data_IF_420544921016
#
_entry.id   IF_420544921016
#
_cell.length_a   1.000
_cell.length_b   1.000
_cell.length_c   1.000
_cell.angle_alpha   90.00
_cell.angle_beta   90.00
_cell.angle_gamma   90.00
#
_symmetry.space_group_name_H-M   'P 1'
#
loop_
_entity.id
_entity.type
_entity.pdbx_description
1 polymer ?
#
# COMPACT_ATOMS: atom_id res chain seq x y z
N UNK A 1 4.05 -18.02 -8.68
CA UNK A 1 5.46 -16.88 -9.34
C UNK A 1 6.43 -17.21 -8.29
N UNK A 2 7.54 -17.22 -8.50
CA UNK A 2 8.34 -17.46 -8.12
C UNK A 2 8.75 -16.13 -6.54
N UNK A 3 9.06 -16.81 -5.56
CA UNK A 3 9.30 -15.90 -4.26
C UNK A 3 10.84 -15.62 -4.00
N UNK A 4 11.05 -14.54 -3.98
CA UNK A 4 12.97 -14.57 -3.65
C UNK A 4 12.62 -13.60 -2.42
N UNK A 5 13.15 -14.12 -1.17
CA UNK A 5 13.36 -13.62 0.20
C UNK A 5 14.92 -13.25 0.46
N UNK A 6 14.70 -11.74 0.98
CA UNK A 6 16.32 -11.37 0.80
C UNK A 6 16.28 -11.00 2.28
N UNK A 7 17.05 -12.06 3.10
CA UNK A 7 17.64 -11.92 4.65
C UNK A 7 18.78 -11.20 4.79
N UNK A 8 18.82 -10.41 5.90
CA UNK A 8 20.21 -9.51 5.95
C UNK A 8 20.84 -10.99 6.74
N UNK A 9 22.20 -11.12 6.92
CA UNK A 9 23.11 -12.10 7.27
C UNK A 9 23.25 -12.25 8.79
N UNK A 10 22.47 -10.77 9.54
CA UNK A 10 22.46 -10.15 10.98
C UNK A 10 21.74 -11.12 11.39
N UNK A 11 20.27 -11.67 10.41
CA UNK A 11 19.52 -12.57 11.60
C UNK A 11 19.85 -13.72 11.94
N UNK A 12 21.44 -13.91 11.71
CA UNK A 12 21.87 -15.37 11.72
C UNK A 12 22.84 -15.43 13.02
N UNK A 13 23.11 -14.17 13.48
CA UNK A 13 24.06 -14.03 14.30
C UNK A 13 23.97 -13.83 15.87
N UNK A 14 24.72 -15.22 16.76
CA UNK A 14 23.95 -15.60 17.75
C UNK A 14 24.74 -14.63 19.19
N UNK A 15 25.70 -13.50 18.76
CA UNK A 15 26.47 -12.11 19.44
C UNK A 15 25.53 -11.74 19.40
N UNK A 16 24.68 -10.75 19.17
CA UNK A 16 23.97 -10.07 19.51
C UNK A 16 22.86 -9.67 20.81
N UNK A 17 23.31 -8.43 21.30
CA UNK A 17 22.99 -8.15 22.57
C UNK A 17 21.69 -8.40 23.09
N UNK A 18 21.04 -8.94 22.92
CA UNK A 18 19.39 -9.35 22.46
C UNK A 18 19.21 -10.68 23.57
N UNK A 19 18.19 -10.44 24.49
CA UNK A 19 17.82 -11.58 25.53
C UNK A 19 17.73 -12.69 24.45
N UNK A 20 18.00 -14.34 24.94
CA UNK A 20 17.70 -15.40 24.15
C UNK A 20 18.09 -15.43 22.37
N UNK A 21 18.67 -14.66 22.12
CA UNK A 21 19.07 -14.45 20.76
C UNK A 21 19.38 -16.23 20.32
N UNK A 22 20.01 -16.90 20.81
CA UNK A 22 20.33 -18.32 20.38
C UNK A 22 19.12 -18.98 20.17
N UNK A 23 17.76 -19.30 20.97
CA UNK A 23 16.83 -19.47 20.68
C UNK A 23 15.78 -18.50 19.29
N UNK A 24 15.86 -17.46 19.27
CA UNK A 24 15.21 -16.66 18.32
C UNK A 24 16.01 -16.86 16.95
N UNK A 25 16.99 -16.59 16.94
CA UNK A 25 17.94 -17.47 15.74
C UNK A 25 17.64 -19.23 15.30
N UNK A 26 17.75 -19.97 16.28
CA UNK A 26 16.75 -21.40 15.50
C UNK A 26 15.45 -21.34 15.82
N UNK A 27 15.18 -20.55 15.83
CA UNK A 27 13.26 -20.71 15.78
C UNK A 27 13.24 -19.92 13.92
N UNK A 28 14.26 -18.41 13.88
CA UNK A 28 13.53 -18.16 12.79
C UNK A 28 14.40 -19.18 11.43
N UNK A 29 15.37 -19.65 11.88
CA UNK A 29 16.13 -20.44 10.97
C UNK A 29 15.01 -21.82 10.39
N UNK A 30 14.46 -22.43 11.84
CA UNK A 30 13.23 -23.64 11.31
C UNK A 30 12.22 -22.79 10.88
N UNK A 31 11.67 -21.44 10.80
CA UNK A 31 10.78 -21.37 9.97
C UNK A 31 10.64 -21.13 8.28
N UNK A 32 12.45 -19.73 8.38
CA UNK A 32 12.36 -20.42 7.13
C UNK A 32 13.08 -21.72 6.03
N UNK A 33 13.63 -22.50 6.91
CA UNK A 33 13.53 -24.09 5.93
C UNK A 33 11.62 -24.36 5.57
N UNK A 34 11.11 -24.15 6.80
CA UNK A 34 9.57 -24.47 6.71
C UNK A 34 9.12 -23.72 5.18
N UNK A 35 9.16 -22.44 5.18
CA UNK A 35 8.77 -21.65 4.22
C UNK A 35 9.95 -21.97 2.83
N UNK A 36 11.38 -22.67 3.03
CA UNK A 36 12.02 -23.30 1.89
C UNK A 36 11.55 -25.13 1.10
N UNK A 37 10.54 -24.87 1.75
CA UNK A 37 9.57 -26.15 1.28
C UNK A 37 8.71 -25.97 0.31
N UNK A 38 8.67 -24.68 -0.46
CA UNK A 38 7.73 -24.46 -1.30
C UNK A 38 8.65 -24.31 -2.65
N UNK A 39 8.37 -25.03 -3.39
CA UNK A 39 9.21 -25.76 -4.63
C UNK A 39 9.73 -24.31 -5.41
N UNK A 40 8.90 -23.05 -5.42
CA UNK A 40 9.01 -21.78 -5.70
C UNK A 40 9.41 -20.84 -5.05
N UNK A 41 9.78 -21.24 -3.88
CA UNK A 41 10.62 -20.16 -2.62
C UNK A 41 11.95 -20.46 -3.15
N UNK A 42 12.88 -18.92 -2.99
CA UNK A 42 14.19 -18.97 -3.04
C UNK A 42 14.87 -17.92 -1.61
N UNK A 43 16.01 -18.78 -0.88
CA UNK A 43 16.10 -17.95 0.48
C UNK A 43 17.45 -17.87 0.38
N UNK A 44 17.49 -16.04 0.38
CA UNK A 44 18.89 -15.39 0.49
C UNK A 44 19.44 -14.72 1.37
N UNK A 45 20.70 -15.37 2.22
CA UNK A 45 21.13 -14.51 3.27
C UNK A 45 22.11 -13.41 2.12
N UNK A 46 21.90 -12.22 2.91
CA UNK A 46 22.75 -10.98 2.05
C UNK A 46 23.60 -10.50 3.04
N UNK A 47 25.15 -10.17 2.70
CA UNK A 47 25.74 -9.68 3.47
C UNK A 47 26.99 -8.85 2.55
N UNK A 48 27.73 -7.32 2.71
CA UNK A 48 29.12 -6.88 2.52
C UNK A 48 29.97 -7.96 2.44
N UNK A 49 30.20 -8.32 3.50
CA UNK A 49 31.41 -8.95 3.98
C UNK A 49 31.59 -10.38 3.11
N UNK A 50 32.44 -10.82 2.45
CA UNK A 50 32.08 -12.19 1.90
C UNK A 50 33.09 -13.07 2.96
N UNK A 51 33.66 -12.73 3.51
CA UNK A 51 34.71 -13.71 4.77
C UNK A 51 32.84 -14.25 5.73
N UNK A 52 32.54 -13.33 6.50
CA UNK A 52 30.92 -13.54 7.10
C UNK A 52 30.22 -14.11 6.39
N UNK A 53 30.52 -14.72 5.02
CA UNK A 53 28.86 -14.71 3.81
C UNK A 53 29.45 -16.76 3.52
N UNK A 54 30.70 -16.90 3.34
CA UNK A 54 31.67 -17.69 3.72
C UNK A 54 31.22 -18.61 4.72
N UNK A 55 31.80 -18.42 5.77
CA UNK A 55 31.53 -18.92 7.36
C UNK A 55 30.60 -19.30 7.48
N UNK A 56 29.19 -18.55 7.33
CA UNK A 56 27.85 -19.08 7.61
C UNK A 56 27.68 -19.96 6.15
N UNK A 57 28.02 -19.77 5.50
CA UNK A 57 27.47 -20.75 4.41
C UNK A 57 28.70 -22.19 5.22
N UNK A 58 29.52 -22.63 4.91
CA UNK A 58 29.99 -23.75 5.28
C UNK A 58 29.26 -24.25 7.02
N UNK A 59 28.95 -22.90 7.80
CA UNK A 59 28.34 -23.49 9.01
C UNK A 59 27.12 -24.32 8.74
N UNK A 60 26.42 -23.71 7.73
CA UNK A 60 24.91 -24.35 7.61
C UNK A 60 24.90 -25.71 6.80
N UNK A 61 26.08 -25.53 5.79
CA UNK A 61 25.99 -26.83 5.38
C UNK A 61 26.31 -27.78 5.85
N UNK A 62 27.51 -27.90 6.78
CA UNK A 62 28.34 -28.76 7.25
C UNK A 62 26.97 -28.98 8.42
N UNK A 63 25.64 -28.75 8.61
CA UNK A 63 24.72 -29.03 9.66
C UNK A 63 23.63 -29.63 8.64
N UNK A 64 23.87 -29.36 7.72
CA UNK A 64 22.95 -30.96 6.63
C UNK A 64 22.11 -29.49 5.96
N UNK A 65 22.14 -27.88 6.14
CA UNK A 65 21.14 -27.23 5.25
C UNK A 65 21.88 -26.51 4.08
N UNK A 66 21.07 -27.07 3.11
CA UNK A 66 21.46 -27.06 2.16
C UNK A 66 21.00 -25.96 0.78
N UNK A 67 19.27 -26.10 1.33
CA UNK A 67 18.42 -24.99 0.55
C UNK A 67 18.52 -23.34 0.98
N UNK A 68 19.35 -22.52 1.63
CA UNK A 68 19.46 -21.59 1.82
C UNK A 68 20.76 -20.98 0.41
N UNK A 69 20.45 -19.90 0.23
CA UNK A 69 21.64 -19.29 -0.45
C UNK A 69 22.32 -18.35 -0.02
N UNK A 70 23.59 -18.00 0.27
CA UNK A 70 24.64 -17.00 0.43
C UNK A 70 24.89 -16.23 -0.50
N UNK A 71 24.91 -15.24 -0.57
CA UNK A 71 25.24 -13.94 -1.72
C UNK A 71 25.47 -12.85 -1.80
N UNK A 72 26.65 -12.27 -1.98
CA UNK A 72 26.97 -10.72 -1.56
C UNK A 72 25.89 -9.80 -2.10
N UNK A 73 26.09 -8.73 -1.34
CA UNK A 73 25.17 -7.90 -1.69
C UNK A 73 24.86 -7.00 -2.68
N UNK A 74 25.72 -6.86 -3.81
CA UNK A 74 26.20 -6.69 -5.01
C UNK A 74 25.09 -7.78 -5.93
N UNK A 75 25.23 -9.00 -5.73
CA UNK A 75 24.69 -9.83 -6.60
C UNK A 75 22.61 -9.87 -6.64
N UNK A 76 22.34 -9.54 -5.12
CA UNK A 76 21.32 -9.27 -4.75
C UNK A 76 20.68 -7.97 -5.37
N UNK A 77 21.55 -6.91 -5.61
CA UNK A 77 21.37 -5.17 -6.56
C UNK A 77 21.09 -6.10 -8.03
N UNK A 78 21.76 -6.64 -8.02
CA UNK A 78 22.38 -7.27 -9.83
C UNK A 78 20.28 -8.08 -10.24
N UNK A 79 19.98 -9.26 -9.32
CA UNK A 79 19.07 -9.64 -9.32
C UNK A 79 17.23 -8.88 -8.89
N UNK A 80 17.88 -7.78 -8.33
CA UNK A 80 16.88 -6.78 -8.47
C UNK A 80 16.87 -6.55 -9.75
N UNK A 81 17.93 -5.21 -10.19
CA UNK A 81 17.67 -4.81 -11.27
C UNK A 81 17.05 -6.22 -12.71
N UNK A 82 17.37 -7.11 -12.43
CA UNK A 82 16.69 -8.03 -14.02
C UNK A 82 15.52 -8.62 -13.33
N UNK A 83 15.00 -7.99 -12.43
CA UNK A 83 13.74 -8.53 -11.42
C UNK A 83 12.49 -8.83 -13.13
N UNK A 84 11.81 -9.60 -13.00
CA UNK A 84 10.51 -9.70 -13.48
C UNK A 84 9.15 -9.58 -12.87
N UNK A 85 8.81 -8.83 -12.76
CA UNK A 85 7.61 -7.94 -12.11
C UNK A 85 6.61 -8.38 -11.72
N UNK A 86 6.13 -9.44 -13.54
CA UNK A 86 5.00 -10.55 -12.95
C UNK A 86 5.01 -11.94 -13.09
N UNK A 87 6.22 -11.95 -12.95
CA UNK A 87 6.28 -13.90 -12.12
C UNK A 87 7.50 -13.68 -11.39
N UNK A 88 7.99 -12.56 -10.45
CA UNK A 88 8.66 -12.93 -9.53
C UNK A 88 8.38 -11.72 -8.33
N UNK A 89 8.29 -12.10 -6.76
CA UNK A 89 7.88 -11.81 -6.20
C UNK A 89 9.81 -11.23 -5.21
N UNK A 90 9.38 -9.96 -4.67
CA UNK A 90 10.35 -10.02 -3.76
C UNK A 90 10.35 -9.14 -2.26
N UNK A 91 10.63 -9.95 -1.46
CA UNK A 91 10.68 -9.69 0.16
C UNK A 91 11.81 -9.98 0.33
N UNK A 92 12.01 -7.95 1.34
CA UNK A 92 13.71 -8.11 1.76
C UNK A 92 13.14 -8.21 3.69
N UNK A 93 13.85 -8.91 4.27
CA UNK A 93 14.04 -9.06 5.74
C UNK A 93 15.34 -8.60 6.60
N UNK A 94 15.30 -7.13 7.23
CA UNK A 94 16.20 -6.95 7.42
C UNK A 94 16.47 -5.33 8.51
N UNK A 95 17.07 -4.95 9.24
CA UNK A 95 17.08 -4.19 10.13
C UNK A 95 17.86 -2.88 9.50
N UNK A 96 18.20 -2.69 8.49
CA UNK A 96 19.52 -2.09 7.78
C UNK A 96 18.48 -0.87 6.90
N UNK A 97 19.01 0.42 6.88
CA UNK A 97 18.68 1.44 6.00
C UNK A 97 19.06 1.13 4.67
N UNK A 98 20.65 0.93 4.84
CA UNK A 98 20.80 0.61 3.13
C UNK A 98 20.14 -1.41 2.47
N UNK A 99 19.64 -1.50 3.07
CA UNK A 99 18.52 -2.83 2.40
C UNK A 99 17.21 -2.53 2.33
N UNK A 100 16.69 -1.44 3.30
CA UNK A 100 15.28 -0.90 2.84
C UNK A 100 15.40 0.55 1.69
N UNK A 101 16.69 0.27 1.14
CA UNK A 101 16.78 1.60 0.33
C UNK A 101 16.91 0.55 -1.14
N UNK A 102 17.68 -0.75 -1.17
CA UNK A 102 17.39 -1.57 -2.50
C UNK A 102 15.99 -2.13 -2.52
N UNK A 103 15.12 -2.57 -1.12
CA UNK A 103 13.81 -2.85 -1.16
C UNK A 103 12.95 -1.67 -2.05
N UNK A 104 13.35 -0.67 -1.50
CA UNK A 104 12.14 0.33 -2.06
C UNK A 104 13.32 0.96 -3.94
N UNK A 105 13.80 0.48 -4.22
CA UNK A 105 14.31 0.51 -5.32
C UNK A 105 13.91 -0.34 -6.45
N UNK A 106 13.68 -1.12 -5.77
CA UNK A 106 13.13 -3.04 -6.50
C UNK A 106 11.37 -2.61 -6.09
N UNK A 107 10.92 -1.39 -5.72
CA UNK A 107 9.52 -1.56 -5.17
C UNK A 107 8.82 -3.16 -4.66
N UNK A 108 9.71 -3.34 -3.57
CA UNK A 108 9.35 -4.96 -2.61
C UNK A 108 9.13 -4.55 -1.64
N UNK A 109 7.90 -5.12 -1.27
CA UNK A 109 8.22 -5.22 0.32
C UNK A 109 9.58 -5.38 1.50
N UNK A 110 9.53 -4.67 2.41
CA UNK A 110 10.56 -4.39 3.38
C UNK A 110 9.91 -5.01 4.76
N UNK A 111 10.22 -6.22 5.24
CA UNK A 111 9.97 -6.55 6.41
C UNK A 111 11.21 -5.83 7.52
N UNK A 112 10.91 -5.80 8.79
CA UNK A 112 11.42 -5.35 9.69
C UNK A 112 11.61 -6.36 10.73
N UNK A 113 12.65 -7.29 11.27
CA UNK A 113 12.57 -7.92 12.52
C UNK A 113 12.61 -7.09 13.86
N UNK A 114 12.43 -7.40 14.61
CA UNK A 114 12.37 -6.14 16.12
C UNK A 114 13.14 -6.83 17.22
N UNK A 115 13.99 -7.85 16.48
CA UNK A 115 14.44 -8.47 17.30
C UNK A 115 16.36 -8.72 17.15
N UNK A 116 17.05 -7.96 16.00
CA UNK A 116 17.61 -7.44 16.00
C UNK A 116 17.98 -5.86 16.03
N UNK A 117 19.32 -5.07 15.73
CA UNK A 117 19.60 -3.75 15.63
C UNK A 117 18.67 -2.92 14.70
N UNK A 118 17.60 -2.40 14.77
CA UNK A 118 17.16 -1.78 13.72
C UNK A 118 17.54 -0.14 12.78
N UNK A 119 18.03 0.59 11.96
CA UNK A 119 17.84 1.60 11.75
C UNK A 119 16.63 2.15 11.40
N UNK A 120 16.81 3.93 11.33
CA UNK A 120 15.73 4.69 11.63
C UNK A 120 14.31 4.77 9.98
N UNK A 121 14.82 4.66 8.62
CA UNK A 121 14.39 4.78 7.89
C UNK A 121 13.94 3.00 7.72
N UNK A 122 14.35 2.19 7.86
CA UNK A 122 13.74 0.71 7.93
C UNK A 122 12.82 0.49 8.92
N UNK A 123 13.19 1.15 9.97
CA UNK A 123 11.98 0.93 11.41
C UNK A 123 11.20 1.50 11.01
N UNK A 124 10.83 2.90 10.06
CA UNK A 124 9.99 3.81 9.78
C UNK A 124 9.24 3.47 8.88
N UNK A 125 9.34 2.85 7.73
CA UNK A 125 8.82 2.70 6.56
C UNK A 125 8.71 0.78 6.91
N UNK A 126 9.47 -0.01 6.79
CA UNK A 126 9.41 -1.45 6.88
C UNK A 126 7.51 -2.19 7.76
N UNK A 127 7.42 -3.30 7.50
CA UNK A 127 6.42 -3.79 8.33
C UNK A 127 7.52 -4.69 9.43
N UNK A 128 6.92 -4.28 10.26
CA UNK A 128 7.43 -3.89 11.81
C UNK A 128 7.14 -5.96 12.52
N UNK A 129 7.92 -6.56 12.76
CA UNK A 129 7.50 -8.09 13.53
C UNK A 129 8.25 -8.13 14.27
N UNK A 130 8.00 -8.97 15.62
CA UNK A 130 8.07 -8.86 16.88
C UNK A 130 8.52 -9.94 17.18
N UNK A 131 8.54 -11.14 16.32
CA UNK A 131 9.10 -12.42 16.51
C UNK A 131 9.18 -13.34 15.38
N UNK A 132 10.02 -14.49 15.01
CA UNK A 132 10.05 -15.55 13.90
C UNK A 132 8.98 -15.53 13.89
N UNK A 133 7.81 -16.06 14.92
CA UNK A 133 6.41 -16.87 14.33
C UNK A 133 5.72 -15.92 13.38
N UNK A 134 5.95 -14.43 13.93
CA UNK A 134 4.99 -13.68 13.56
C UNK A 134 5.21 -13.34 12.11
N UNK A 135 6.69 -13.10 12.11
CA UNK A 135 7.54 -13.26 10.53
C UNK A 135 7.04 -14.64 9.77
N UNK A 136 6.87 -16.03 10.02
CA UNK A 136 6.48 -16.56 9.30
C UNK A 136 5.06 -16.57 9.14
N UNK A 137 3.93 -16.45 10.18
CA UNK A 137 2.54 -16.31 9.51
C UNK A 137 2.35 -15.02 8.64
N UNK A 138 3.18 -14.04 9.07
CA UNK A 138 2.98 -13.35 7.76
C UNK A 138 3.60 -13.29 6.58
N UNK A 139 4.72 -14.05 6.33
CA UNK A 139 4.61 -14.01 5.07
C UNK A 139 4.01 -15.48 4.31
N UNK A 140 3.30 -16.43 5.15
CA UNK A 140 2.47 -17.39 4.76
C UNK A 140 0.80 -16.77 4.23
N UNK A 141 0.83 -15.84 4.50
CA UNK A 141 -0.57 -14.76 4.30
C UNK A 141 -0.14 -13.94 3.52
N UNK A 142 1.06 -13.75 2.98
CA UNK A 142 1.64 -12.69 2.17
C UNK A 142 1.28 -13.73 0.43
N UNK A 143 1.66 -14.99 0.89
CA UNK A 143 1.62 -16.19 -0.41
C UNK A 143 0.05 -16.37 -0.71
N UNK A 144 -1.10 -16.10 0.33
CA UNK A 144 -2.14 -16.36 0.07
C UNK A 144 -2.95 -15.19 -0.77
N UNK A 145 -2.69 -14.09 -0.24
CA UNK A 145 -2.94 -12.75 -0.56
C UNK A 145 -3.24 -12.26 -1.94
N UNK A 146 -4.16 -12.51 -2.56
CA UNK A 146 -4.44 -12.28 -4.32
C UNK A 146 -5.75 -11.12 -4.11
N UNK A 147 -6.27 -10.85 -3.16
CA UNK A 147 -7.94 -10.53 -2.88
C UNK A 147 -8.39 -8.80 -2.87
N UNK A 148 -8.61 -7.85 -3.56
CA UNK A 148 -9.09 -6.90 -2.82
C UNK A 148 -10.74 -7.04 -2.24
N UNK A 149 -10.69 -6.30 -1.01
CA UNK A 149 -12.60 -6.62 -1.04
C UNK A 149 -13.59 -6.58 -1.68
N UNK A 150 -13.18 -4.81 -2.21
CA UNK A 150 -14.34 -4.25 -3.94
C UNK A 150 -12.85 -4.11 -4.59
N UNK A 151 -13.18 -4.77 -6.22
CA UNK A 151 -12.21 -4.28 -7.35
C UNK A 151 -13.28 -3.90 -8.42
N UNK A 152 -13.33 -3.11 -9.15
CA UNK A 152 -13.81 -2.85 -10.47
C UNK A 152 -12.85 -1.79 -11.47
N UNK A 153 -12.73 -2.26 -12.65
CA UNK A 153 -12.18 -1.45 -13.67
C UNK A 153 -13.77 -0.55 -14.64
N UNK A 154 -12.99 0.34 -14.00
CA UNK A 154 -14.35 1.65 -14.07
C UNK A 154 -13.79 1.71 -15.53
N UNK A 155 -13.12 1.88 -16.53
CA UNK A 155 -12.87 1.86 -17.64
C UNK A 155 -10.88 1.40 -18.41
N UNK A 156 -10.53 1.18 -19.06
CA UNK A 156 -9.73 1.29 -19.52
C UNK A 156 -8.36 1.92 -18.77
N UNK A 157 -7.34 1.64 -18.24
CA UNK A 157 -6.44 2.16 -17.25
C UNK A 157 -7.04 2.54 -15.97
N UNK A 158 -8.46 2.64 -15.49
CA UNK A 158 -8.72 3.31 -14.57
C UNK A 158 -9.53 1.94 -13.39
N UNK A 159 -8.41 1.62 -12.52
CA UNK A 159 -9.34 0.52 -11.41
C UNK A 159 -9.68 1.46 -10.38
N UNK A 160 -10.82 0.96 -9.34
CA UNK A 160 -11.03 1.46 -7.90
C UNK A 160 -10.79 0.34 -7.29
N UNK A 161 -10.36 0.34 -6.07
CA UNK A 161 -10.62 -0.90 -4.66
C UNK A 161 -10.87 -0.37 -4.01
N UNK A 162 -11.43 -1.53 -2.63
CA UNK A 162 -11.70 -0.81 -1.41
C UNK A 162 -11.08 -2.36 -0.75
N UNK A 163 -10.35 -1.67 0.21
CA UNK A 163 -9.50 -2.81 1.59
C UNK A 163 -10.93 -3.80 2.67
N UNK A 164 -11.55 -3.04 2.94
CA UNK A 164 -12.81 -3.68 3.81
C UNK A 164 -14.22 -3.07 3.37
N UNK A 165 -15.19 -3.98 4.28
CA UNK A 165 -16.23 -3.48 4.08
C UNK A 165 -16.73 -2.54 4.89
N UNK A 166 -17.48 -1.22 5.16
CA UNK A 166 -17.25 0.15 5.67
C UNK A 166 -18.80 -0.27 6.55
N UNK A 167 -19.40 -1.55 5.82
CA UNK A 167 -21.27 -1.45 6.58
C UNK A 167 -21.11 -2.22 8.00
N UNK A 168 -20.66 -1.03 9.31
CA UNK A 168 -20.09 -1.95 10.47
C UNK A 168 -22.09 -2.13 10.70
N UNK A 169 -23.19 -1.65 10.60
CA UNK A 169 -24.35 -2.37 10.72
C UNK A 169 -24.23 -3.79 10.03
N UNK A 170 -23.95 -4.19 9.22
CA UNK A 170 -23.97 -5.61 8.53
C UNK A 170 -24.36 -6.52 10.13
N UNK A 171 -25.14 -7.75 9.67
CA UNK A 171 -24.98 -9.00 10.51
C UNK A 171 -23.87 -10.15 10.17
N UNK A 172 -23.36 -9.84 9.09
CA UNK A 172 -22.60 -10.70 8.69
C UNK A 172 -20.69 -10.43 9.18
N UNK A 173 -20.64 -9.75 9.71
CA UNK A 173 -19.26 -9.47 10.62
C UNK A 173 -18.86 -10.19 11.95
N UNK A 174 -17.77 -10.95 11.53
CA UNK A 174 -16.98 -11.30 12.98
C UNK A 174 -17.30 -10.36 13.78
N UNK A 175 -17.02 -10.72 15.28
CA UNK A 175 -16.76 -9.49 15.86
C UNK A 175 -15.64 -8.34 15.70
N UNK A 176 -13.88 -8.90 15.86
CA UNK A 176 -12.88 -8.53 15.04
C UNK A 176 -13.22 -6.94 14.23
N UNK A 177 -13.86 -8.10 12.66
CA UNK A 177 -14.26 -6.94 11.88
C UNK A 177 -14.88 -5.70 12.17
N UNK A 178 -15.74 -6.18 13.31
CA UNK A 178 -17.01 -4.79 13.30
C UNK A 178 -16.04 -3.92 14.95
N UNK A 179 -15.07 -4.73 15.00
CA UNK A 179 -14.22 -4.01 16.15
C UNK A 179 -13.36 -2.98 15.21
N UNK A 180 -12.81 -3.48 13.90
CA UNK A 180 -11.88 -2.62 13.45
C UNK A 180 -12.79 -1.59 12.53
N UNK A 181 -13.68 -2.34 11.69
CA UNK A 181 -14.89 -0.74 11.55
C UNK A 181 -14.76 0.63 12.34
N UNK A 182 -14.95 0.04 13.37
CA UNK A 182 -15.40 1.46 14.35
C UNK A 182 -14.39 1.92 14.98
N UNK A 183 -12.83 0.93 15.29
CA UNK A 183 -11.70 2.14 15.73
C UNK A 183 -11.59 2.90 14.31
N UNK A 184 -11.38 2.01 12.87
CA UNK A 184 -11.32 3.03 12.11
C UNK A 184 -11.82 4.09 11.50
N UNK A 185 -13.08 3.58 11.87
CA UNK A 185 -13.95 4.91 11.84
C UNK A 185 -13.20 6.08 12.93
N UNK A 186 -13.23 5.75 14.03
CA UNK A 186 -12.61 6.56 14.98
C UNK A 186 -11.17 7.15 14.80
N UNK A 187 -9.96 6.50 14.33
CA UNK A 187 -8.87 6.92 13.58
C UNK A 187 -9.46 7.63 12.63
N UNK A 188 -10.05 7.97 12.00
CA UNK A 188 -9.97 8.93 10.95
C UNK A 188 -10.70 9.92 11.04
N UNK A 189 -11.87 9.94 12.07
CA UNK A 189 -12.75 10.50 12.11
C UNK A 189 -12.29 11.64 13.29
N UNK A 190 -11.33 10.77 14.61
CA UNK A 190 -11.77 10.87 16.05
C UNK A 190 -10.15 11.31 16.56
N UNK A 191 -9.43 10.56 15.86
CA UNK A 191 -8.00 10.60 16.05
C UNK A 191 -7.67 9.58 17.23
N UNK A 192 -8.37 8.64 17.20
CA UNK A 192 -8.25 7.65 18.42
C UNK A 192 -7.81 6.25 17.72
N UNK A 193 -6.79 5.96 18.61
CA UNK A 193 -6.00 4.29 18.35
C UNK A 193 -5.95 4.10 16.85
N UNK A 194 -4.77 3.83 16.86
CA UNK A 194 -3.78 3.03 15.42
C UNK A 194 -3.88 1.58 15.17
N UNK A 195 -4.55 0.77 16.64
CA UNK A 195 -4.17 -0.54 16.17
C UNK A 195 -4.80 -1.53 14.56
N UNK A 196 -6.07 -0.95 14.42
CA UNK A 196 -6.19 -1.58 12.92
C UNK A 196 -5.78 -0.28 11.42
N UNK A 197 -5.09 0.68 12.14
CA UNK A 197 -4.22 1.19 10.43
C UNK A 197 -2.56 0.64 10.34
N UNK A 198 -2.21 -0.05 11.24
CA UNK A 198 -0.97 -0.96 10.75
C UNK A 198 -1.18 -2.32 9.81
N UNK A 199 -2.92 -2.79 10.65
CA UNK A 199 -3.02 -4.18 9.83
C UNK A 199 -3.52 -3.84 8.71
N UNK A 200 -4.50 -2.82 8.03
CA UNK A 200 -4.80 -2.17 6.84
C UNK A 200 -3.63 -2.00 6.04
N UNK A 201 -2.91 -1.44 6.45
CA UNK A 201 -1.51 -0.86 5.83
C UNK A 201 -0.39 -2.47 5.15
N UNK A 202 -0.10 -3.43 6.30
CA UNK A 202 0.50 -4.71 5.75
C UNK A 202 -0.78 -5.31 4.58
N UNK A 203 -2.16 -5.54 4.99
CA UNK A 203 -2.89 -5.57 4.06
C UNK A 203 -2.44 -5.35 2.49
N UNK A 204 -2.70 -4.13 2.36
CA UNK A 204 -2.47 -3.10 1.23
C UNK A 204 -1.48 -3.44 0.95
N UNK A 205 -0.35 -3.41 1.80
CA UNK A 205 1.02 -3.69 1.14
C UNK A 205 1.39 -5.16 0.45
N UNK A 206 0.83 -6.15 1.21
CA UNK A 206 0.57 -7.41 0.65
C UNK A 206 0.26 -7.82 -0.85
N UNK A 207 -1.06 -7.16 -0.67
CA UNK A 207 -1.48 -7.03 -2.20
C UNK A 207 -1.21 -6.48 -3.06
N UNK A 208 -0.41 -5.63 -2.62
CA UNK A 208 0.50 -4.29 -3.95
C UNK A 208 1.87 -5.19 -4.48
N UNK A 209 2.10 -6.17 -3.39
CA UNK A 209 3.24 -6.81 -3.86
C UNK A 209 2.79 -8.06 -5.02
N UNK A 210 1.56 -8.23 -4.29
CA UNK A 210 0.97 -9.46 -5.59
C UNK A 210 0.42 -9.21 -6.75
N UNK A 211 0.17 -7.43 -6.85
CA UNK A 211 -0.54 -7.43 -8.24
C UNK A 211 0.80 -6.42 -9.09
N UNK A 212 0.22 -6.50 -10.61
CA UNK A 212 1.19 -5.84 -11.52
C UNK A 212 0.44 -3.79 -11.33
N UNK A 213 -0.98 -3.87 -10.41
CA UNK A 213 -1.71 -3.43 -10.86
C UNK A 213 -0.69 -1.56 -10.51
N UNK A 214 0.19 -1.69 -9.78
CA UNK A 214 0.94 -0.37 -8.96
C UNK A 214 2.39 0.18 -9.60
N UNK A 215 2.58 -1.12 -10.73
CA UNK A 215 3.77 -0.65 -11.67
C UNK A 215 3.43 0.59 -12.80
N UNK A 216 4.23 1.03 -12.46
CA UNK A 216 4.73 2.23 -12.92
C UNK A 216 4.01 3.51 -12.60
N UNK A 217 3.44 3.63 -11.27
CA UNK A 217 2.83 4.68 -10.77
C UNK A 217 3.40 5.36 -10.48
N UNK A 218 3.16 7.31 -10.94
CA UNK A 218 4.47 8.10 -10.74
C UNK A 218 3.80 8.94 -9.50
N UNK A 219 3.08 9.71 -9.12
CA UNK A 219 2.16 10.09 -8.82
C UNK A 219 1.42 9.57 -7.19
N UNK A 220 1.24 9.95 -6.19
CA UNK A 220 0.27 9.47 -5.07
C UNK A 220 -0.21 10.60 -4.54
N UNK A 221 -1.10 10.57 -4.03
CA UNK A 221 -2.38 11.82 -3.47
C UNK A 221 -3.57 11.44 -2.83
N UNK A 222 -3.66 11.87 -1.98
CA UNK A 222 -5.06 11.18 -1.88
C UNK A 222 -6.43 12.38 -1.70
N UNK A 223 -7.79 11.89 -1.13
CA UNK A 223 -8.89 13.23 -1.25
C UNK A 223 -8.30 14.06 0.22
N UNK A 224 -8.40 15.54 -0.10
CA UNK A 224 -8.47 16.24 0.89
C UNK A 224 -9.80 16.13 1.44
N UNK A 225 -10.24 16.07 2.62
CA UNK A 225 -11.38 16.55 3.90
C UNK A 225 -12.48 17.76 3.65
N UNK A 226 -13.42 17.34 3.56
CA UNK A 226 -14.27 18.22 3.04
C UNK A 226 -13.91 20.01 3.80
N UNK A 227 -13.32 20.00 5.09
CA UNK A 227 -12.93 21.29 5.93
C UNK A 227 -11.83 21.87 5.48
N UNK A 228 -11.01 21.31 4.26
CA UNK A 228 -10.11 21.57 3.24
C UNK A 228 -8.56 20.79 3.87
N UNK A 229 -8.83 20.39 4.74
CA UNK A 229 -7.83 19.66 5.59
C UNK A 229 -6.96 18.22 5.02
N UNK A 230 -5.99 18.12 5.56
CA UNK A 230 -5.73 16.57 4.98
C UNK A 230 -5.64 15.53 6.36
N UNK A 231 -6.67 14.53 5.95
CA UNK A 231 -6.81 13.42 7.07
C UNK A 231 -5.10 12.80 7.47
N UNK A 232 -4.60 13.31 8.45
CA UNK A 232 -3.36 13.07 9.08
C UNK A 232 -2.57 11.48 8.73
N UNK A 233 -3.48 10.33 9.29
CA UNK A 233 -3.69 9.47 9.50
C UNK A 233 -3.61 8.65 8.16
N UNK A 234 -4.60 9.28 7.03
CA UNK A 234 -4.67 8.73 5.42
C UNK A 234 -3.38 9.27 4.78
N UNK A 235 -2.68 10.43 4.99
CA UNK A 235 -1.59 10.93 4.15
C UNK A 235 -0.30 10.12 5.03
N UNK A 236 -0.39 9.57 6.08
CA UNK A 236 0.76 8.98 6.45
C UNK A 236 0.68 7.31 5.86
N UNK A 237 -0.76 6.86 5.78
CA UNK A 237 -0.99 5.52 4.71
C UNK A 237 -0.43 6.18 3.17
N UNK A 238 -0.77 7.05 2.67
CA UNK A 238 -0.30 6.94 1.14
C UNK A 238 0.71 7.52 1.04
N UNK A 239 1.83 8.23 2.15
CA UNK A 239 3.33 8.55 2.58
C UNK A 239 3.82 7.51 2.37
N UNK A 240 3.62 6.57 3.00
CA UNK A 240 4.37 4.98 3.30
C UNK A 240 4.58 4.27 1.97
N UNK A 241 3.50 4.49 1.43
CA UNK A 241 3.03 3.65 0.26
C UNK A 241 4.21 4.37 -0.96
N UNK A 242 3.98 5.74 -0.79
CA UNK A 242 4.94 6.28 -1.78
C UNK A 242 6.56 6.45 -1.76
N UNK A 243 6.26 6.74 -0.29
CA UNK A 243 8.04 5.63 0.28
C UNK A 243 8.66 4.58 -0.55
N UNK A 244 7.97 3.55 -0.17
CA UNK A 244 7.95 2.21 -0.15
C UNK A 244 7.93 1.77 -1.75
N UNK A 245 7.21 3.01 -3.07
CA UNK A 245 7.27 2.92 -4.46
C UNK A 245 8.45 3.78 -4.85
N UNK A 246 9.54 4.35 -4.00
CA UNK A 246 10.63 5.42 -4.19
C UNK A 246 9.99 6.44 -5.18
N UNK A 247 9.00 6.94 -4.66
CA UNK A 247 8.24 8.16 -5.26
C UNK A 247 8.45 9.39 -4.25
N UNK A 248 9.41 10.02 -4.22
CA UNK A 248 9.48 11.17 -3.36
C UNK A 248 9.04 12.63 -4.31
N UNK A 249 8.42 13.42 -2.91
CA UNK A 249 7.68 14.36 -3.21
C UNK A 249 9.46 15.67 -3.74
N UNK A 250 9.07 16.34 -4.83
CA UNK A 250 10.16 17.67 -5.39
C UNK A 250 10.53 18.13 -3.58
N UNK A 251 12.09 18.89 -3.34
CA UNK A 251 11.86 19.55 -2.00
C UNK A 251 11.30 20.66 -2.22
N UNK A 252 10.90 21.25 -3.49
CA UNK A 252 10.55 22.51 -3.61
C UNK A 252 9.18 22.48 -4.00
N UNK A 253 8.23 22.26 -3.32
CA UNK A 253 6.84 21.88 -3.27
C UNK A 253 6.42 23.06 -2.01
N UNK A 254 6.15 24.43 -2.05
CA UNK A 254 5.57 25.14 -0.85
C UNK A 254 4.33 24.61 -0.06
N UNK A 255 3.06 24.71 -0.81
CA UNK A 255 2.20 24.36 -0.48
C UNK A 255 1.31 22.74 0.20
N UNK A 256 2.41 22.16 0.39
CA UNK A 256 1.84 20.28 0.63
C UNK A 256 2.15 19.50 0.02
N UNK A 257 1.76 18.32 0.31
CA UNK A 257 2.69 17.17 0.02
C UNK A 257 1.54 16.45 -1.53
N UNK A 258 0.18 17.29 -1.30
CA UNK A 258 -0.50 16.43 -2.02
C UNK A 258 -0.84 16.78 -3.19
N UNK A 259 -0.96 15.74 -4.14
CA UNK A 259 -1.41 16.19 -5.79
C UNK A 259 -2.76 17.16 -5.80
N UNK A 260 -3.45 16.72 -4.60
CA UNK A 260 -5.15 17.60 -4.77
C UNK A 260 -5.18 18.59 -3.92
N UNK A 261 -5.55 20.13 -3.85
CA UNK A 261 -5.96 20.56 -3.14
C UNK A 261 -7.72 20.78 -3.02
N UNK A 262 -8.40 21.18 -1.74
CA UNK A 262 -9.45 21.47 -1.88
C UNK A 262 -9.66 22.83 -1.44
N UNK A 263 -10.24 23.98 -1.88
CA UNK A 263 -9.95 25.03 -1.48
C UNK A 263 -10.74 26.10 -1.03
N UNK A 264 -12.30 25.11 -1.14
CA UNK A 264 -13.45 25.71 -0.47
C UNK A 264 -14.21 24.49 0.65
N UNK A 265 -14.32 24.99 1.55
CA UNK A 265 -14.93 23.49 1.85
C UNK A 265 -15.93 23.83 1.74
N UNK A 266 -16.35 21.85 1.85
CA UNK A 266 -17.98 21.57 1.51
C UNK A 266 -18.45 20.95 2.38
N UNK A 267 -20.18 21.17 2.88
CA UNK A 267 -20.78 20.52 3.14
C UNK A 267 -20.61 19.00 3.39
N UNK A 268 -20.66 18.05 4.71
CA UNK A 268 -20.47 16.93 4.68
C UNK A 268 -21.88 15.98 3.95
N UNK A 269 -21.31 15.51 3.26
CA UNK A 269 -22.49 14.27 2.34
C UNK A 269 -23.75 13.93 3.36
N UNK A 270 -23.14 13.45 4.04
CA UNK A 270 -24.09 12.65 5.05
C UNK A 270 -25.26 14.11 6.07
N UNK A 271 -24.67 15.16 6.00
CA UNK A 271 -25.79 16.12 6.33
C UNK A 271 -26.28 17.16 5.62
N UNK A 272 -26.49 17.15 4.61
CA UNK A 272 -26.89 17.88 3.51
C UNK A 272 -27.82 17.19 2.08
N UNK A 273 -28.05 16.21 2.16
CA UNK A 273 -28.47 15.36 1.16
C UNK A 273 -29.04 13.57 1.62
N UNK A 274 -30.43 13.58 1.03
CA UNK A 274 -30.63 11.84 1.24
C UNK A 274 -30.26 11.34 0.13
N UNK A 275 -29.57 9.81 0.32
CA UNK A 275 -29.10 8.72 -0.30
C UNK A 275 -29.09 8.99 -1.64
N UNK A 276 -30.46 9.30 -2.36
CA UNK A 276 -30.68 8.93 -3.95
C UNK A 276 -30.53 10.16 -4.13
N UNK A 277 -30.37 11.28 -3.53
CA UNK A 277 -29.58 12.78 -3.95
C UNK A 277 -28.27 12.84 -4.78
N UNK A 278 -27.74 12.44 -3.19
CA UNK A 278 -26.08 12.19 -3.39
C UNK A 278 -25.93 11.14 -4.48
N UNK A 279 -26.96 10.57 -4.98
CA UNK A 279 -26.43 9.63 -5.73
C UNK A 279 -26.37 10.56 -7.37
N UNK A 280 -27.47 11.18 -7.57
CA UNK A 280 -27.42 11.77 -8.87
C UNK A 280 -26.57 13.19 -9.00
N UNK A 281 -26.37 13.77 -7.75
CA UNK A 281 -25.69 14.99 -7.60
C UNK A 281 -24.24 14.53 -8.29
N UNK A 282 -23.31 13.17 -8.81
CA UNK A 282 -22.15 12.97 -8.70
C UNK A 282 -21.39 13.66 -8.46
N UNK A 283 -20.44 14.23 -9.29
CA UNK A 283 -18.36 14.60 -8.71
C UNK A 283 -18.90 16.46 -8.73
N UNK A 284 -20.63 17.23 -9.05
CA UNK A 284 -20.58 18.30 -9.46
C UNK A 284 -20.33 19.17 -7.96
N UNK A 285 -20.21 18.46 -6.73
CA UNK A 285 -20.02 19.51 -5.66
C UNK A 285 -18.14 19.46 -5.34
N UNK A 286 -17.50 18.48 -6.00
CA UNK A 286 -16.19 18.61 -6.22
C UNK A 286 -15.27 19.12 -6.94
N UNK A 287 -16.17 19.36 -8.20
CA UNK A 287 -15.59 20.34 -9.39
C UNK A 287 -15.78 21.61 -8.95
N UNK A 288 -16.68 21.97 -7.66
CA UNK A 288 -16.58 23.31 -7.03
C UNK A 288 -15.69 23.78 -6.27
N UNK A 289 -14.65 22.52 -5.56
CA UNK A 289 -14.17 23.06 -4.44
C UNK A 289 -13.08 22.44 -4.37
N UNK A 290 -12.54 21.20 -5.50
CA UNK A 290 -11.40 20.81 -5.47
C UNK A 290 -10.40 21.17 -6.82
N UNK A 291 -9.68 20.97 -7.04
CA UNK A 291 -8.80 21.32 -8.38
C UNK A 291 -7.13 20.57 -7.64
N UNK A 292 -6.74 20.74 -9.02
CA UNK A 292 -5.16 19.72 -8.62
C UNK A 292 -4.02 20.93 -8.38
N UNK A 293 -3.44 20.87 -7.17
CA UNK A 293 -2.32 20.91 -6.84
C UNK A 293 -1.12 22.15 -8.23
N UNK A 294 -1.59 22.95 -8.23
CA UNK A 294 -0.40 23.61 -8.91
C UNK A 294 1.32 23.31 -8.71
N UNK A 295 1.53 23.41 -7.69
CA UNK A 295 3.32 22.97 -7.35
C UNK A 295 3.55 21.65 -8.35
N UNK A 296 2.25 20.71 -8.43
CA UNK A 296 2.79 19.42 -9.77
C UNK A 296 2.39 19.80 -11.06
N UNK A 297 2.28 21.25 -11.79
CA UNK A 297 2.39 21.34 -13.27
C UNK A 297 2.87 20.93 -13.64
N UNK A 298 4.55 21.41 -13.41
CA UNK A 298 5.68 21.24 -14.27
C UNK A 298 5.89 19.51 -14.28
N UNK A 299 5.52 18.49 -13.14
CA UNK A 299 5.87 17.23 -13.12
C UNK A 299 5.11 16.78 -13.50
N UNK A 300 3.08 17.27 -13.72
CA UNK A 300 2.28 16.57 -14.42
C UNK A 300 2.69 16.83 -16.03
N UNK A 301 3.22 17.89 -16.55
CA UNK A 301 3.61 18.07 -17.81
C UNK A 301 4.69 17.46 -18.31
N UNK A 302 5.77 16.96 -17.54
CA UNK A 302 6.67 16.11 -18.21
C UNK A 302 6.42 14.79 -17.78
N UNK A 303 5.64 14.19 -16.70
CA UNK A 303 5.08 12.47 -17.10
C UNK A 303 4.28 12.50 -18.47
N UNK A 304 2.89 13.34 -18.24
CA UNK A 304 2.17 13.68 -19.64
C UNK A 304 3.09 13.35 -21.17
N UNK A 305 3.79 14.40 -21.05
CA UNK A 305 4.86 14.07 -22.32
C UNK A 305 5.81 12.80 -22.86
N UNK A 306 5.93 12.02 -21.50
CA UNK A 306 6.35 11.33 -21.89
C UNK A 306 5.50 9.68 -21.54
N UNK A 307 4.61 10.21 -21.77
CA UNK A 307 3.23 9.31 -22.04
C UNK A 307 2.89 8.52 -20.41
N UNK A 308 3.68 8.75 -19.14
CA UNK A 308 3.86 8.42 -18.04
C UNK A 308 3.02 8.90 -16.52
N UNK A 309 2.28 9.74 -16.76
CA UNK A 309 1.16 10.04 -16.15
C UNK A 309 0.68 9.13 -15.76
N UNK A 310 0.92 8.11 -14.43
CA UNK A 310 0.16 7.42 -13.78
C UNK A 310 -0.05 7.79 -12.17
N UNK A 311 -0.89 7.32 -11.77
CA UNK A 311 -1.41 8.06 -10.00
C UNK A 311 -2.21 7.21 -9.76
N UNK A 312 -1.76 7.07 -8.12
CA UNK A 312 -2.74 6.55 -7.09
C UNK A 312 -3.47 7.67 -6.48
N UNK A 313 -4.49 7.54 -5.75
CA UNK A 313 -5.57 8.31 -5.13
C UNK A 313 -6.29 7.18 -4.10
N UNK A 314 -5.76 7.88 -2.86
CA UNK A 314 -6.46 7.35 -1.63
C UNK A 314 -8.03 7.96 -1.62
N UNK A 315 -8.39 7.58 -0.92
CA UNK A 315 -9.86 8.12 0.31
C UNK A 315 -10.10 7.33 1.52
N UNK A 316 -10.61 7.82 2.71
CA UNK A 316 -11.00 6.88 3.94
C UNK A 316 -12.36 6.36 3.44
N UNK A 317 -13.34 6.28 2.25
CA UNK A 317 -14.62 5.55 2.41
C UNK A 317 -15.06 6.17 0.67
N UNK A 318 -15.84 5.61 0.28
CA UNK A 318 -16.37 5.06 -1.03
C UNK A 318 -17.91 4.57 -1.02
N UNK A 319 -18.36 5.30 -1.14
CA UNK A 319 -20.02 5.16 -1.52
C UNK A 319 -20.12 4.83 -3.34
N UNK A 320 -20.80 6.03 -3.89
CA UNK A 320 -20.88 5.96 -5.14
C UNK A 320 -20.09 5.94 -5.97
N UNK A 321 -18.25 6.04 -5.10
CA UNK A 321 -17.53 7.02 -5.91
C UNK A 321 -17.38 7.99 -6.78
N UNK A 322 -18.03 9.09 -6.07
CA UNK A 322 -18.18 10.53 -7.04
C UNK A 322 -17.59 11.16 -6.73
N UNK A 323 -16.53 11.39 -5.40
CA UNK A 323 -15.24 11.59 -5.13
C UNK A 323 -14.11 11.44 -6.36
N UNK A 324 -14.05 9.93 -6.19
CA UNK A 324 -12.99 9.14 -7.36
C UNK A 324 -13.44 9.62 -8.93
N UNK A 325 -14.84 9.82 -9.32
CA UNK A 325 -15.07 10.15 -10.58
C UNK A 325 -14.92 11.57 -10.81
N UNK A 326 -14.91 12.60 -9.84
CA UNK A 326 -14.61 14.11 -9.98
C UNK A 326 -12.73 14.09 -10.59
N UNK A 327 -12.26 13.58 -9.53
CA UNK A 327 -10.46 13.59 -9.85
C UNK A 327 -10.31 12.81 -11.34
N UNK A 328 -11.17 11.39 -11.45
CA UNK A 328 -10.47 10.63 -12.69
C UNK A 328 -10.82 12.04 -13.73
N UNK A 329 -12.12 12.73 -14.19
CA UNK A 329 -11.91 13.16 -14.83
C UNK A 329 -11.14 14.77 -14.90
N UNK A 330 -10.70 15.09 -13.62
CA UNK A 330 -9.93 16.39 -14.02
C UNK A 330 -7.88 15.67 -14.46
N UNK A 331 -7.92 14.46 -13.94
CA UNK A 331 -6.85 14.00 -14.57
C UNK A 331 -6.54 13.65 -15.91
N UNK A 332 -8.00 13.32 -16.50
CA UNK A 332 -8.13 12.90 -17.77
C UNK A 332 -7.81 13.86 -18.86
N UNK A 333 -8.38 14.89 -17.87
CA UNK A 333 -8.25 16.47 -19.05
C UNK A 333 -6.73 16.83 -18.91
N UNK A 334 -6.42 16.78 -17.96
CA UNK A 334 -4.68 16.49 -18.37
C UNK A 334 -3.99 15.54 -18.81
N UNK A 335 -4.42 14.40 -19.85
CA UNK A 335 -4.03 13.17 -20.14
C UNK A 335 -3.17 12.27 -19.26
N UNK A 336 -3.84 11.72 -17.90
CA UNK A 336 -3.62 10.73 -17.15
C UNK A 336 -3.75 8.80 -18.27
N UNK A 337 -2.67 8.28 -18.36
CA UNK A 337 -2.56 7.37 -18.54
C UNK A 337 -3.15 5.86 -17.62
N UNK A 338 -3.21 6.10 -16.61
CA UNK A 338 -3.75 5.12 -15.55
C UNK A 338 -3.86 5.55 -14.37
N UNK A 339 -4.98 5.34 -13.72
CA UNK A 339 -5.31 5.73 -12.63
C UNK A 339 -5.96 4.68 -11.53
N UNK A 340 -5.34 4.33 -10.15
CA UNK A 340 -5.86 3.66 -9.25
C UNK A 340 -6.07 4.41 -8.45
N UNK A 341 -7.66 4.04 -8.20
CA UNK A 341 -8.21 4.64 -6.73
C UNK A 341 -8.41 3.61 -5.67
N UNK A 342 -8.15 3.73 -4.49
CA UNK A 342 -7.74 3.27 -3.17
C UNK A 342 -8.87 3.82 -2.10
N UNK A 343 -10.07 3.16 -1.73
CA UNK A 343 -10.39 3.45 -0.70
C UNK A 343 -9.92 2.52 0.74
N UNK A 344 -9.86 3.14 1.82
CA UNK A 344 -9.93 2.07 3.11
C UNK A 344 -11.06 1.07 3.03
N UNK A 345 -12.64 2.34 3.03
CA UNK A 345 -13.43 1.09 3.12
C UNK A 345 -14.55 1.44 1.98
N UNK A 346 -15.00 0.71 1.92
CA UNK A 346 -16.32 0.35 0.76
C UNK A 346 -17.79 0.38 1.17
N UNK A 347 -19.06 0.99 0.60
CA UNK A 347 -20.47 0.63 1.54
C UNK A 347 -21.44 -0.03 0.47
N UNK A 348 -20.37 -0.99 -0.43
CA UNK A 348 -20.85 -1.87 -1.23
C UNK A 348 -22.24 -1.26 -2.26
N UNK A 349 -21.70 -0.21 -2.70
CA UNK A 349 -22.84 0.63 -4.17
C UNK A 349 -21.80 0.52 -4.91
N UNK A 350 -22.73 0.52 -6.11
CA UNK A 350 -21.82 0.68 -7.19
C UNK A 350 -21.61 1.96 -7.89
N UNK A 351 -20.23 1.93 -8.38
CA UNK A 351 -19.44 3.26 -8.83
C UNK A 351 -20.43 3.43 -9.94
N UNK A 352 -21.01 5.03 -9.98
CA UNK A 352 -21.83 5.92 -10.63
C UNK A 352 -20.71 6.46 -11.82
N UNK A 353 -20.19 5.57 -12.56
CA UNK A 353 -19.38 6.61 -13.44
C UNK A 353 -20.04 8.04 -14.54
N UNK A 354 -19.47 9.29 -14.52
CA UNK A 354 -19.98 10.08 -15.29
C UNK A 354 -18.71 10.85 -15.91
N UNK A 355 -18.69 10.99 -16.65
CA UNK A 355 -17.70 11.45 -18.18
C UNK A 355 -17.94 13.19 -17.99
N UNK A 356 -16.82 14.00 -17.82
CA UNK A 356 -17.52 15.26 -18.35
C UNK A 356 -16.30 15.61 -19.20
N UNK A 357 -16.91 16.75 -20.07
CA UNK A 357 -16.16 17.80 -20.78
C UNK A 357 -15.23 18.87 -19.72
N UNK A 358 -13.95 19.28 -19.34
CA UNK A 358 -13.45 20.43 -18.24
C UNK A 358 -13.07 21.17 -19.56
N UNK A 359 -13.74 22.52 -19.35
CA UNK A 359 -13.02 23.56 -19.73
C UNK A 359 -12.34 24.35 -18.51
N UNK A 360 -10.88 24.95 -19.26
CA UNK A 360 -10.40 25.90 -18.24
C UNK A 360 -8.74 25.40 -17.78
N UNK A 361 -8.29 26.02 -16.37
CA UNK A 361 -7.55 25.07 -15.91
C UNK A 361 -8.28 24.61 -14.49
N UNK A 362 -7.76 23.38 -14.55
CA UNK A 362 -7.65 22.28 -13.55
C UNK A 362 -7.15 22.75 -11.99
N UNK A 363 -6.03 23.55 -12.78
CA UNK A 363 -4.75 23.74 -11.07
C UNK A 363 -5.64 25.10 -10.43
N UNK A 364 -6.81 25.80 -10.49
CA UNK A 364 -7.36 26.34 -9.59
C UNK A 364 -8.81 25.90 -10.07
N UNK A 365 -9.85 26.02 -9.21
CA UNK A 365 -11.46 26.31 -9.21
C UNK A 365 -12.15 27.28 -10.00
N UNK A 366 -12.91 27.38 -10.55
CA UNK A 366 -13.48 28.06 -11.50
C UNK A 366 -13.52 27.21 -12.77
N UNK A 367 -12.96 26.15 -13.49
CA UNK A 367 -12.97 25.63 -14.55
C UNK A 367 -14.68 25.05 -14.87
N UNK A 368 -14.83 25.13 -15.63
CA UNK A 368 -16.92 24.67 -16.54
C UNK A 368 -16.49 23.31 -16.71
N UNK A 369 -17.56 22.51 -16.46
CA UNK A 369 -17.60 21.39 -16.52
C UNK A 369 -19.33 20.92 -17.62
N UNK A 370 -19.29 20.27 -18.16
CA UNK A 370 -20.26 20.08 -18.83
C UNK A 370 -20.31 17.81 -19.40
N UNK A 371 -21.63 17.37 -18.58
CA UNK A 371 -21.91 15.91 -18.40
C UNK A 371 -22.00 15.78 -19.73
N UNK A 372 -21.19 14.67 -20.05
CA UNK A 372 -21.56 13.76 -21.51
C UNK A 372 -21.83 12.45 -21.69
N UNK A 373 -21.58 12.02 -20.42
CA UNK A 373 -22.25 10.49 -20.20
C UNK A 373 -22.11 10.02 -19.15
N UNK A 374 -22.86 8.98 -18.44
CA UNK A 374 -23.71 8.81 -17.40
C UNK A 374 -23.49 7.24 -17.73
N UNK A 375 -22.88 6.12 -16.81
CA UNK A 375 -23.27 4.86 -16.42
C UNK A 375 -22.75 4.38 -15.15
N UNK A 376 -23.10 2.95 -15.04
CA UNK A 376 -22.80 2.12 -14.03
C UNK A 376 -21.93 1.52 -14.35
N UNK A 377 -21.10 0.83 -13.14
CA UNK A 377 -20.35 -0.35 -12.91
C UNK A 377 -20.10 -0.79 -11.59
N UNK A 378 -20.25 -2.49 -11.74
CA UNK A 378 -20.17 -2.53 -10.51
C UNK A 378 -19.16 -3.40 -9.89
N UNK A 379 -19.02 -3.46 -8.55
CA UNK A 379 -17.72 -4.34 -8.44
C UNK A 379 -17.82 -5.41 -7.86
N UNK A 380 -16.37 -6.48 -8.39
CA UNK A 380 -16.65 -7.81 -7.85
C UNK A 380 -16.08 -7.64 -5.96
N UNK A 381 -16.57 -8.44 -5.18
CA UNK A 381 -16.57 -8.34 -4.12
C UNK A 381 -15.90 -9.49 -3.96
N UNK A 382 -15.25 -9.58 -2.66
CA UNK A 382 -14.30 -10.61 -2.80
C UNK A 382 -14.49 -10.75 -0.68
N UNK A 383 -15.13 -11.49 -0.33
CA UNK A 383 -15.22 -11.97 1.02
C UNK A 383 -13.72 -13.23 1.74
N UNK A 384 -13.02 -13.19 1.14
CA UNK A 384 -11.84 -13.79 1.20
C UNK A 384 -10.76 -12.60 1.58
N UNK A 385 -10.83 -11.90 1.16
CA UNK A 385 -9.94 -10.48 1.61
C UNK A 385 -10.23 -10.00 3.30
N UNK A 386 -11.22 -10.33 3.34
CA UNK A 386 -11.66 -10.20 5.01
C UNK A 386 -11.39 -10.89 6.28
N UNK A 387 -11.33 -12.25 5.17
CA UNK A 387 -10.44 -13.32 6.37
C UNK A 387 -8.90 -13.15 6.55
N UNK A 388 -8.68 -12.49 5.43
CA UNK A 388 -6.54 -12.43 5.08
C UNK A 388 -6.60 -11.09 6.57
N UNK A 389 -7.71 -9.90 6.27
CA UNK A 389 -7.80 -8.70 7.47
C UNK A 389 -7.64 -9.54 9.09
N UNK A 390 -8.37 -10.15 9.00
CA UNK A 390 -8.54 -11.17 9.97
C UNK A 390 -7.28 -11.87 10.57
N UNK A 391 -6.46 -13.04 9.83
CA UNK A 391 -5.42 -13.27 9.97
C UNK A 391 -4.35 -12.36 10.24
N UNK A 392 -4.46 -11.08 9.51
CA UNK A 392 -3.51 -10.25 9.81
C UNK A 392 -3.60 -9.54 11.20
N UNK A 393 -4.85 -9.14 11.84
CA UNK A 393 -5.22 -8.98 13.20
C UNK A 393 -4.94 -9.55 13.85
N UNK A 394 -4.99 -10.83 13.85
CA UNK A 394 -4.62 -12.09 15.03
C UNK A 394 -3.31 -12.35 14.71
N UNK A 395 -2.53 -11.79 14.07
CA UNK A 395 -0.89 -12.25 14.35
C UNK A 395 -0.22 -11.10 14.87
N UNK A 396 -0.56 -9.71 14.78
CA UNK A 396 -0.36 -8.83 15.12
C UNK A 396 -1.02 -8.37 16.38
N UNK A 397 -1.46 -8.79 16.90
CA UNK A 397 -2.50 -8.59 17.95
C UNK A 397 -2.58 -9.53 19.03
N UNK A 398 -2.10 -11.17 18.85
CA UNK A 398 -1.98 -11.88 19.62
C UNK A 398 -0.69 -11.76 20.45
N UNK A 399 -1.18 -11.32 22.25
CA UNK A 399 -0.24 -11.56 23.11
C UNK A 399 0.46 -12.71 22.91
N UNK A 400 1.73 -12.95 22.80
CA UNK A 400 2.28 -14.06 23.24
C UNK A 400 2.26 -14.93 25.04
#
# INVERSE_FOLDING_TARGET
MEKHIFCNLDLLRLNLPVPNIKTICRSFVNYMKEINKDTDTYIYFVSRNRNDLNDAKEAYTDRGYHGFNFIHRITAGDAVRRRNHQNQQFIFISGKDVDFHLAVNSQSLFIVPDWIPNESSARKYGVVVDTPLQLFKFIKTLYNQQSWFAKSIIEPGVTALSLMDARYRSKTYTDNERDMIINFENLLKRGRSRNYYDILMYHFLAGMTNTTLFDNIELFGMIPSSDCSLNPDLFSFMHQVRVIKNRHIPRNIPHGENILLRMVPKLKAHESYRADERANMGAIDEFRTLCVNPDFKNKIDTLRRENRLNLCIFDDYMTHGNTFNAVRNLFKALGANKMVFVSLGSFKQPFRKKDYTINGSVYNIGYTYSLNQSSVKYFDYDDNAKYEVDELYDIFNQDD
#
